data_IF_436639534451
#
_entry.id   IF_436639534451
#
_cell.length_a   1.000
_cell.length_b   1.000
_cell.length_c   1.000
_cell.angle_alpha   90.00
_cell.angle_beta   90.00
_cell.angle_gamma   90.00
#
_symmetry.space_group_name_H-M   'P 1'
#
loop_
_entity.id
_entity.type
_entity.pdbx_description
1 polymer ?
#
# COMPACT_ATOMS: atom_id res chain seq x y z
N UNK A 1 27.58 -2.87 1.64
CA UNK A 1 27.62 -2.16 3.12
C UNK A 1 25.82 -2.51 3.91
N UNK A 2 26.00 -2.83 4.95
CA UNK A 2 25.11 -3.11 6.13
C UNK A 2 24.04 -1.97 5.62
N UNK A 3 22.85 -2.30 5.66
CA UNK A 3 21.74 -1.34 5.51
C UNK A 3 21.86 -0.69 6.97
N UNK A 4 21.30 0.86 7.11
CA UNK A 4 21.60 2.16 7.94
C UNK A 4 19.90 1.12 8.59
N UNK A 5 19.73 1.40 10.21
CA UNK A 5 18.91 1.94 10.82
C UNK A 5 17.98 2.30 10.50
N UNK A 6 17.48 3.50 9.50
CA UNK A 6 16.54 4.09 8.81
C UNK A 6 16.04 3.22 7.53
N UNK A 7 17.33 2.35 7.14
CA UNK A 7 16.15 1.66 5.78
C UNK A 7 15.66 -0.04 7.02
N UNK A 8 16.09 -0.29 7.82
CA UNK A 8 15.38 -0.98 8.44
C UNK A 8 14.10 -0.55 8.56
N UNK A 9 14.18 0.79 9.51
CA UNK A 9 12.79 1.07 9.80
C UNK A 9 11.48 1.00 9.06
N UNK A 10 11.75 1.57 7.68
CA UNK A 10 11.00 1.21 6.22
C UNK A 10 11.05 -0.25 5.65
N UNK A 11 11.78 -0.90 5.74
CA UNK A 11 11.67 -2.16 5.72
C UNK A 11 11.10 -2.99 6.39
N UNK A 12 11.45 -3.21 7.50
CA UNK A 12 10.75 -4.32 8.43
C UNK A 12 8.78 -4.06 8.60
N UNK A 13 8.24 -3.24 8.77
CA UNK A 13 7.11 -3.16 8.67
C UNK A 13 6.44 -3.43 7.31
N UNK A 14 7.17 -3.30 6.02
CA UNK A 14 6.05 -4.14 4.66
C UNK A 14 6.95 -5.17 4.77
N UNK A 15 8.19 -6.01 5.08
CA UNK A 15 8.18 -7.36 4.74
C UNK A 15 7.48 -8.23 6.77
N UNK A 16 7.41 -7.58 7.37
CA UNK A 16 6.05 -8.34 8.25
C UNK A 16 4.52 -8.40 7.72
N UNK A 17 4.17 -7.47 6.92
CA UNK A 17 2.79 -7.30 6.02
C UNK A 17 3.10 -8.61 5.35
N UNK A 18 4.22 -8.66 4.31
CA UNK A 18 4.02 -9.63 3.23
C UNK A 18 4.73 -10.71 4.22
N UNK A 19 4.70 -10.99 4.96
CA UNK A 19 4.91 -12.41 5.36
C UNK A 19 4.02 -12.65 5.89
N UNK A 20 2.86 -12.30 6.33
CA UNK A 20 1.59 -12.21 7.38
C UNK A 20 0.49 -12.48 6.07
N UNK A 21 0.67 -11.30 5.07
CA UNK A 21 0.07 -11.77 4.29
C UNK A 21 0.38 -13.32 3.25
N UNK A 22 1.50 -13.52 3.42
CA UNK A 22 1.65 -14.89 3.06
C UNK A 22 1.08 -15.82 3.88
N UNK A 23 1.60 -16.11 5.26
CA UNK A 23 0.85 -16.79 6.03
C UNK A 23 -0.55 -16.96 5.96
N UNK A 24 -1.57 -15.68 5.92
CA UNK A 24 -2.77 -15.76 5.36
C UNK A 24 -3.10 -16.93 4.59
N UNK A 25 -2.34 -16.92 3.14
CA UNK A 25 -2.53 -17.47 1.93
C UNK A 25 -2.38 -19.28 1.71
N UNK A 26 -1.55 -19.35 2.97
CA UNK A 26 -0.81 -20.29 2.69
C UNK A 26 -1.82 -21.42 3.68
N UNK A 27 -2.44 -20.63 4.86
CA UNK A 27 -3.70 -21.53 5.61
C UNK A 27 -4.89 -21.59 5.06
N UNK A 28 -5.54 -23.11 5.23
CA UNK A 28 -6.54 -23.45 4.58
C UNK A 28 -7.66 -22.95 5.02
N UNK A 29 -9.09 -22.42 4.50
CA UNK A 29 -10.08 -22.13 5.21
C UNK A 29 -10.65 -23.03 6.44
N UNK A 30 -10.29 -24.56 6.25
CA UNK A 30 -10.32 -25.60 7.35
C UNK A 30 -8.99 -25.87 7.72
N UNK A 31 -8.63 -25.60 9.08
CA UNK A 31 -7.09 -25.76 9.41
C UNK A 31 -7.17 -26.41 10.92
N UNK A 32 -6.13 -26.94 11.34
CA UNK A 32 -6.34 -27.85 12.42
C UNK A 32 -6.29 -26.91 13.72
N UNK A 33 -6.35 -25.66 13.94
CA UNK A 33 -6.56 -24.59 14.52
C UNK A 33 -7.43 -23.71 14.37
N UNK A 34 -8.65 -24.17 13.76
CA UNK A 34 -10.45 -23.82 13.83
C UNK A 34 -9.76 -22.62 13.82
N UNK A 35 -9.34 -21.60 13.14
CA UNK A 35 -8.63 -20.43 13.26
C UNK A 35 -9.50 -20.22 11.70
N UNK A 36 -10.06 -19.00 11.60
CA UNK A 36 -10.71 -18.26 10.51
C UNK A 36 -9.91 -17.27 9.98
N UNK A 37 -9.26 -17.83 8.56
CA UNK A 37 -7.43 -16.94 8.05
C UNK A 37 -7.93 -15.17 7.71
N UNK A 38 -8.82 -14.75 7.61
CA UNK A 38 -9.17 -13.84 7.63
C UNK A 38 -8.95 -12.80 8.74
N UNK A 39 -9.20 -13.42 10.04
CA UNK A 39 -8.43 -12.81 11.44
C UNK A 39 -7.26 -12.50 11.30
N UNK A 40 -6.21 -13.15 10.43
CA UNK A 40 -5.01 -13.26 10.11
C UNK A 40 -4.80 -11.48 9.71
N UNK A 41 -5.75 -11.25 8.86
CA UNK A 41 -5.51 -9.38 8.26
C UNK A 41 -5.59 -8.54 9.49
N UNK A 42 -6.31 -8.95 10.87
CA UNK A 42 -6.32 -7.89 12.14
C UNK A 42 -4.91 -8.46 12.84
N UNK A 43 -4.79 -9.24 13.05
CA UNK A 43 -3.32 -9.43 13.64
C UNK A 43 -2.12 -8.67 12.76
N UNK A 44 -2.25 -8.88 11.37
CA UNK A 44 -1.62 -7.77 10.18
C UNK A 44 -1.13 -6.31 10.52
N UNK A 45 -2.74 -6.05 10.74
CA UNK A 45 -2.82 -4.65 11.12
C UNK A 45 -2.17 -3.94 12.61
N UNK A 46 -2.29 -5.36 13.62
CA UNK A 46 -1.73 -4.88 14.77
C UNK A 46 0.06 -5.10 14.81
N UNK A 47 0.32 -5.57 14.42
CA UNK A 47 2.24 -6.15 14.13
C UNK A 47 2.25 -4.79 12.94
N UNK A 48 2.17 -4.73 12.07
CA UNK A 48 2.29 -3.33 11.11
C UNK A 48 2.47 -2.28 11.73
N UNK A 49 1.05 -1.96 12.66
CA UNK A 49 0.59 -0.57 13.31
C UNK A 49 1.57 -0.40 14.25
N UNK A 50 2.13 -1.27 14.95
CA UNK A 50 2.68 -1.80 16.12
C UNK A 50 4.26 -1.31 15.53
N UNK A 51 4.52 -2.11 14.15
CA UNK A 51 6.21 -1.52 14.05
C UNK A 51 6.27 -0.10 13.36
N UNK A 52 5.18 0.29 12.80
CA UNK A 52 5.25 1.31 12.15
C UNK A 52 5.08 2.70 13.86
N UNK A 53 4.51 2.27 14.72
CA UNK A 53 4.76 3.37 15.80
C UNK A 53 5.81 3.30 16.24
N UNK A 54 6.32 1.84 16.51
CA UNK A 54 7.89 1.74 17.15
C UNK A 54 9.06 3.05 16.47
N UNK A 55 9.03 2.94 15.06
CA UNK A 55 9.84 3.38 14.40
C UNK A 55 9.55 4.81 14.02
N UNK A 56 8.21 5.39 14.50
CA UNK A 56 8.10 6.68 14.12
C UNK A 56 8.29 7.80 14.55
N UNK A 57 9.65 7.75 15.27
CA UNK A 57 10.56 8.90 15.35
C UNK A 57 11.78 8.65 14.06
N UNK A 58 12.05 8.17 14.02
CA UNK A 58 12.59 7.86 12.50
C UNK A 58 12.10 8.07 11.41
N UNK A 59 10.71 8.51 10.78
CA UNK A 59 10.32 8.83 9.94
C UNK A 59 10.46 10.14 9.40
N UNK A 60 11.10 11.04 9.25
CA UNK A 60 10.84 12.68 9.12
C UNK A 60 10.82 13.35 8.13
N UNK A 61 10.08 12.41 7.42
CA UNK A 61 9.20 12.42 6.20
C UNK A 61 7.93 12.82 6.90
N UNK A 62 7.59 12.85 8.11
CA UNK A 62 6.27 13.11 8.85
C UNK A 62 6.22 14.17 9.40
N UNK A 63 7.77 14.79 9.59
CA UNK A 63 7.31 15.82 10.32
C UNK A 63 6.51 17.19 10.04
N UNK A 64 6.35 18.06 11.03
CA UNK A 64 5.38 18.99 10.59
C UNK A 64 5.55 19.88 9.78
N UNK A 65 7.35 20.27 9.46
CA UNK A 65 7.42 20.92 8.15
C UNK A 65 7.38 20.39 6.58
N UNK A 66 7.23 19.11 6.58
CA UNK A 66 6.78 18.12 5.38
C UNK A 66 5.20 17.67 5.33
N UNK A 67 4.30 18.77 6.57
CA UNK A 67 2.90 18.70 5.95
C UNK A 67 2.81 19.79 4.34
N UNK A 68 2.08 18.51 3.70
CA UNK A 68 1.41 19.41 2.52
C UNK A 68 0.07 20.47 2.65
N UNK A 69 0.58 21.69 1.62
CA UNK A 69 -0.59 22.98 1.83
C UNK A 69 -1.61 22.23 1.26
N UNK A 70 -2.58 23.16 1.57
CA UNK A 70 -4.18 22.44 0.92
C UNK A 70 -3.96 22.61 -0.73
N UNK A 71 -3.46 23.21 -1.01
CA UNK A 71 -3.17 23.10 -2.92
C UNK A 71 -2.10 21.17 -3.09
N UNK A 72 -1.62 21.00 -2.68
CA UNK A 72 -0.74 19.88 -2.68
C UNK A 72 -1.72 18.37 -2.10
N UNK A 73 -2.57 19.01 -0.84
CA UNK A 73 -3.34 17.93 -0.54
C UNK A 73 -5.12 17.74 -1.67
N UNK A 74 -5.21 18.64 -1.63
CA UNK A 74 -5.64 18.72 -3.29
C UNK A 74 -5.40 18.14 -4.12
N UNK A 75 -4.47 18.18 -4.73
CA UNK A 75 -3.73 17.44 -5.71
C UNK A 75 -3.30 15.85 -5.60
N UNK A 76 -3.59 15.74 -4.56
CA UNK A 76 -2.77 14.31 -3.93
C UNK A 76 -4.58 13.93 -3.85
N UNK A 77 -5.75 13.92 -3.43
CA UNK A 77 -6.68 13.42 -3.52
C UNK A 77 -7.54 13.23 -4.64
N UNK A 78 -7.42 14.65 -5.55
CA UNK A 78 -7.85 14.52 -7.23
C UNK A 78 -6.90 13.03 -7.39
N UNK A 79 -5.17 13.01 -7.32
CA UNK A 79 -5.04 11.85 -8.27
C UNK A 79 -5.15 10.51 -8.07
N UNK A 80 -5.77 10.87 -6.31
CA UNK A 80 -6.10 9.08 -5.63
C UNK A 80 -7.67 8.71 -6.47
N UNK A 81 -8.07 9.34 -6.60
CA UNK A 81 -9.29 9.67 -7.16
C UNK A 81 -9.61 8.75 -8.71
N UNK A 82 -8.50 9.42 -9.36
CA UNK A 82 -8.20 9.43 -10.95
C UNK A 82 -7.25 7.63 -11.26
N UNK A 83 -6.82 7.72 -9.52
CA UNK A 83 -6.06 6.46 -9.84
C UNK A 83 -7.02 5.31 -9.51
N UNK A 84 -8.47 5.30 -8.69
CA UNK A 84 -9.37 4.74 -7.98
C UNK A 84 -10.10 4.56 -9.23
N UNK A 85 -10.36 5.19 -10.17
CA UNK A 85 -11.19 5.49 -11.60
C UNK A 85 -10.52 4.40 -11.83
N UNK A 86 -9.34 4.50 -12.72
CA UNK A 86 -8.60 3.70 -13.81
C UNK A 86 -8.05 2.00 -12.96
N UNK A 87 -8.19 2.21 -12.00
CA UNK A 87 -8.17 0.97 -11.25
C UNK A 87 -8.96 -0.25 -11.45
N UNK A 88 -10.04 0.36 -10.95
CA UNK A 88 -11.26 -0.61 -11.35
C UNK A 88 -11.77 -1.08 -12.96
N UNK A 89 -11.17 -0.16 -13.55
CA UNK A 89 -11.25 -0.19 -15.12
C UNK A 89 -10.08 -1.22 -15.97
N UNK A 90 -9.17 -0.89 -15.21
CA UNK A 90 -7.35 -1.60 -15.75
C UNK A 90 -7.72 -3.01 -15.64
N UNK A 91 -9.16 -3.75 -15.36
CA UNK A 91 -9.01 -5.30 -15.03
C UNK A 91 -9.37 -6.17 -16.01
N UNK A 92 -9.08 -6.01 -17.41
CA UNK A 92 -9.25 -7.47 -18.47
C UNK A 92 -8.18 -8.32 -18.11
N UNK A 93 -9.01 -9.58 -18.79
CA UNK A 93 -7.43 -10.80 -18.28
C UNK A 93 -6.44 -10.45 -18.36
N UNK A 94 -5.89 -9.56 -19.93
CA UNK A 94 -4.32 -9.57 -19.98
C UNK A 94 -3.58 -8.05 -19.02
N UNK A 95 -4.37 -7.94 -18.66
CA UNK A 95 -3.60 -6.53 -17.41
C UNK A 95 -4.11 -7.23 -16.29
N UNK A 96 -3.69 -9.21 -15.66
CA UNK A 96 -3.49 -9.54 -14.70
C UNK A 96 -2.47 -10.42 -14.80
N UNK A 97 -1.46 -10.16 -13.72
CA UNK A 97 -0.81 -11.35 -13.56
C UNK A 97 -1.13 -12.61 -12.54
N UNK A 98 -0.83 -13.69 -13.10
CA UNK A 98 -0.75 -14.77 -12.54
C UNK A 98 -2.82 -15.06 -12.12
N UNK A 99 -2.64 -16.01 -11.17
CA UNK A 99 -4.24 -16.19 -10.81
C UNK A 99 -4.73 -15.51 -9.79
N UNK A 100 -5.83 -14.62 -9.55
CA UNK A 100 -6.54 -13.62 -8.56
C UNK A 100 -6.24 -14.56 -7.31
N UNK A 101 -5.25 -14.41 -6.19
CA UNK A 101 -5.09 -14.70 -4.96
C UNK A 101 -6.61 -14.51 -4.25
N UNK A 102 -6.67 -15.59 -3.74
CA UNK A 102 -8.26 -15.80 -2.91
C UNK A 102 -9.03 -14.67 -2.45
N UNK A 103 -10.00 -14.16 -3.49
CA UNK A 103 -10.90 -12.95 -2.58
C UNK A 103 -10.44 -13.16 -1.22
N UNK A 104 -10.91 -11.57 -0.62
CA UNK A 104 -10.73 -11.57 0.84
C UNK A 104 -12.91 -11.22 0.84
N UNK A 105 -13.46 -12.21 0.51
CA UNK A 105 -14.85 -12.44 0.97
C UNK A 105 -15.25 -12.36 2.53
N UNK A 106 -15.86 -11.25 3.16
CA UNK A 106 -16.40 -10.52 3.85
C UNK A 106 -18.01 -11.28 4.54
N UNK A 107 -17.77 -12.34 4.47
CA UNK A 107 -19.18 -13.19 4.65
C UNK A 107 -18.83 -13.94 5.93
N UNK A 108 -20.35 -13.87 6.26
CA UNK A 108 -20.47 -15.22 7.30
C UNK A 108 -21.12 -16.28 6.53
N UNK A 109 -21.25 -17.59 8.00
CA UNK A 109 -21.54 -18.79 6.97
C UNK A 109 -23.04 -19.19 6.69
N UNK A 110 -24.47 -17.81 7.24
CA UNK A 110 -25.22 -17.73 6.69
C UNK A 110 -25.14 -16.98 5.62
N UNK A 111 -23.86 -16.31 4.88
CA UNK A 111 -24.26 -15.59 3.84
C UNK A 111 -24.44 -14.25 3.95
N UNK A 112 -24.38 -13.64 5.43
CA UNK A 112 -24.37 -12.10 5.19
C UNK A 112 -23.14 -11.59 5.55
N UNK A 113 -22.95 -10.66 5.32
CA UNK A 113 -22.01 -9.31 5.52
C UNK A 113 -21.38 -9.30 6.76
N UNK A 114 -19.87 -10.04 7.19
CA UNK A 114 -19.63 -9.89 8.15
C UNK A 114 -18.60 -7.94 8.46
N UNK A 115 -19.71 -7.45 8.92
CA UNK A 115 -18.93 -6.08 9.22
C UNK A 115 -18.16 -6.05 9.80
N UNK A 116 -17.33 -6.46 11.00
CA UNK A 116 -16.22 -6.37 12.04
C UNK A 116 -15.05 -6.57 10.61
N UNK A 117 -15.27 -7.72 10.07
CA UNK A 117 -14.15 -8.17 8.98
C UNK A 117 -13.97 -6.74 7.85
N UNK A 118 -15.26 -6.14 7.39
CA UNK A 118 -15.15 -5.04 6.37
C UNK A 118 -14.39 -3.95 7.32
N UNK A 119 -14.91 -3.60 8.16
CA UNK A 119 -14.32 -2.43 8.80
C UNK A 119 -12.95 -2.75 9.08
N UNK A 120 -12.28 -3.82 9.35
CA UNK A 120 -10.80 -4.06 9.90
C UNK A 120 -9.85 -3.83 8.88
N UNK A 121 -10.81 -4.82 6.88
CA UNK A 121 -10.05 -4.50 6.17
C UNK A 121 -9.81 -2.91 5.18
N UNK A 122 -11.34 -2.50 5.69
CA UNK A 122 -11.09 -0.93 4.99
C UNK A 122 -10.52 -0.25 5.69
N UNK A 123 -10.20 -0.07 7.20
CA UNK A 123 -9.48 0.66 7.95
C UNK A 123 -7.73 0.92 7.54
N UNK A 124 -7.68 -0.87 7.73
CA UNK A 124 -6.51 -1.01 7.00
C UNK A 124 -5.66 -0.93 5.71
N UNK A 125 -6.15 -1.12 4.74
CA UNK A 125 -6.18 -0.92 3.36
C UNK A 125 -6.06 0.72 2.90
N UNK A 126 -7.09 1.31 3.45
CA UNK A 126 -7.41 2.95 3.82
C UNK A 126 -6.08 3.55 4.74
N UNK A 127 -5.38 3.40 5.42
CA UNK A 127 -5.01 3.57 6.54
C UNK A 127 -3.03 3.22 6.54
N UNK A 128 -3.44 2.27 7.30
CA UNK A 128 -1.82 1.55 7.56
C UNK A 128 -0.99 1.15 6.28
N UNK A 129 -1.95 0.53 5.38
CA UNK A 129 -0.83 0.09 4.12
C UNK A 129 -0.57 1.07 3.50
N UNK A 130 -1.03 2.61 3.08
CA UNK A 130 -0.68 3.10 2.19
C UNK A 130 -0.02 4.22 3.19
N UNK A 131 0.60 4.28 4.32
CA UNK A 131 1.99 5.03 4.79
C UNK A 131 2.91 3.92 4.63
N UNK A 132 2.74 2.45 5.23
CA UNK A 132 3.75 1.18 4.91
C UNK A 132 4.27 1.03 3.79
N UNK A 133 3.55 1.51 2.65
CA UNK A 133 3.78 1.25 1.48
C UNK A 133 4.62 2.72 0.66
N UNK A 134 3.65 3.60 1.00
CA UNK A 134 4.22 4.53 0.47
C UNK A 134 6.38 5.20 1.40
N UNK A 135 6.13 4.64 2.49
CA UNK A 135 7.51 4.42 2.93
C UNK A 135 8.36 3.48 2.26
N UNK A 136 8.35 2.15 1.96
CA UNK A 136 8.46 1.24 1.70
C UNK A 136 8.89 1.81 -0.04
N UNK A 137 8.34 1.97 -1.11
CA UNK A 137 8.60 1.89 -1.89
C UNK A 137 8.88 3.07 -2.44
N UNK A 138 8.48 4.56 -2.21
CA UNK A 138 9.23 5.71 -2.40
C UNK A 138 10.10 6.37 -1.60
N UNK A 139 9.95 6.28 -0.35
CA UNK A 139 10.72 6.84 0.78
C UNK A 139 12.33 6.20 0.94
N UNK A 140 12.37 4.76 1.09
CA UNK A 140 13.43 3.83 0.54
C UNK A 140 13.64 3.49 -0.63
N UNK A 141 13.10 2.80 -1.17
CA UNK A 141 13.73 1.93 -2.38
C UNK A 141 13.26 2.79 -3.33
N UNK A 142 12.81 3.63 -4.00
CA UNK A 142 13.13 4.59 -4.97
C UNK A 142 14.26 5.50 -5.00
N UNK A 143 14.36 5.77 -3.98
CA UNK A 143 15.84 6.97 -3.47
C UNK A 143 17.04 6.04 -3.11
N UNK A 144 16.83 4.70 -2.84
CA UNK A 144 17.76 3.86 -2.49
C UNK A 144 18.48 3.30 -3.41
N UNK A 145 17.86 3.40 -5.00
CA UNK A 145 18.06 3.14 -6.48
C UNK A 145 18.66 4.33 -6.65
N UNK A 146 18.27 5.38 -6.44
CA UNK A 146 19.22 6.83 -6.91
C UNK A 146 20.49 6.48 -6.68
N UNK A 147 20.62 6.32 -4.85
CA UNK A 147 21.62 6.19 -3.73
C UNK A 147 21.85 5.37 -2.88
N UNK A 148 22.64 4.39 -2.63
CA UNK A 148 22.57 3.88 -1.09
C UNK A 148 22.73 4.41 0.03
N UNK A 149 22.95 5.73 -0.01
CA UNK A 149 22.72 6.64 1.23
C UNK A 149 21.43 7.42 1.19
N UNK A 150 20.45 6.47 0.56
CA UNK A 150 18.79 7.42 0.47
C UNK A 150 18.33 8.42 1.37
N UNK A 151 18.82 7.92 2.39
CA UNK A 151 18.15 9.06 3.28
C UNK A 151 18.89 10.61 3.07
N UNK A 152 19.56 11.04 1.97
CA UNK A 152 20.40 12.43 1.49
C UNK A 152 19.66 12.33 0.28
N UNK A 153 19.17 11.54 -0.15
CA UNK A 153 18.89 12.17 -1.40
C UNK A 153 17.36 12.69 -1.40
N UNK A 154 17.35 14.15 -2.44
CA UNK A 154 16.06 14.68 -2.10
C UNK A 154 15.21 14.09 -3.29
N UNK A 155 14.28 13.74 -2.44
CA UNK A 155 12.77 12.61 -3.85
C UNK A 155 12.59 13.77 -5.11
N UNK A 156 13.11 15.16 -4.81
CA UNK A 156 12.77 15.35 -6.52
C UNK A 156 14.03 15.14 -7.51
N UNK A 157 15.25 14.92 -6.95
CA UNK A 157 16.56 14.80 -7.60
C UNK A 157 16.95 13.07 -7.85
N UNK A 158 15.30 11.57 -7.32
CA UNK A 158 15.52 10.80 -7.75
C UNK A 158 15.49 10.27 -8.89
N UNK A 159 15.26 11.28 -9.86
CA UNK A 159 15.56 11.26 -11.50
C UNK A 159 14.56 9.38 -12.05
N UNK A 160 14.65 9.16 -13.20
CA UNK A 160 13.81 8.45 -13.94
C UNK A 160 14.20 7.06 -13.97
N UNK A 161 14.92 6.97 -13.98
CA UNK A 161 15.71 5.62 -13.40
C UNK A 161 15.04 5.02 -12.14
N UNK A 162 15.12 5.42 -11.35
CA UNK A 162 14.43 5.36 -9.63
C UNK A 162 13.01 4.99 -9.43
N UNK A 163 12.74 6.28 -10.58
CA UNK A 163 11.01 6.12 -10.82
C UNK A 163 10.51 4.85 -11.48
N UNK A 164 11.28 4.75 -12.38
CA UNK A 164 11.12 3.24 -13.76
C UNK A 164 10.99 2.20 -12.69
N UNK A 165 12.45 1.77 -12.43
CA UNK A 165 12.25 0.57 -11.73
C UNK A 165 11.90 0.24 -10.30
N UNK A 166 11.41 1.39 -9.29
CA UNK A 166 10.35 1.27 -8.35
C UNK A 166 9.30 1.02 -8.80
N UNK A 167 8.51 1.66 -9.50
CA UNK A 167 7.38 1.30 -10.31
C UNK A 167 7.24 -0.01 -10.54
N UNK A 168 8.29 -0.35 -11.22
CA UNK A 168 8.15 -1.71 -11.91
C UNK A 168 8.30 -2.81 -10.43
N UNK A 169 8.91 -2.83 -9.16
CA UNK A 169 9.07 -3.75 -8.41
C UNK A 169 7.85 -3.90 -8.01
N UNK A 170 7.10 -2.76 -7.59
CA UNK A 170 6.12 -2.27 -6.91
C UNK A 170 4.70 -2.95 -7.77
N UNK A 171 4.57 -3.18 -9.07
CA UNK A 171 4.21 -3.70 -9.87
C UNK A 171 4.06 -5.14 -10.01
N UNK A 172 5.38 -5.42 -9.62
CA UNK A 172 5.17 -6.64 -9.32
C UNK A 172 4.55 -7.37 -8.54
N UNK A 173 4.73 -6.81 -6.97
CA UNK A 173 3.10 -7.20 -5.78
C UNK A 173 1.86 -6.71 -5.88
N UNK A 174 1.66 -6.90 -7.08
CA UNK A 174 0.52 -6.67 -7.55
C UNK A 174 -0.51 -7.51 -8.89
N UNK A 175 -1.09 -8.16 -8.20
CA UNK A 175 -1.94 -9.22 -9.54
C UNK A 175 -2.73 -7.91 -10.62
N UNK A 176 -3.02 -6.86 -10.47
CA UNK A 176 -3.66 -5.69 -11.63
C UNK A 176 -2.27 -5.18 -12.27
N UNK A 177 -1.36 -5.86 -12.99
CA UNK A 177 -0.15 -5.40 -13.34
C UNK A 177 -0.36 -4.15 -13.96
N UNK A 178 -0.90 -3.09 -15.26
CA UNK A 178 -0.99 -2.09 -15.68
C UNK A 178 -1.94 -0.96 -14.82
N UNK A 179 -2.38 -1.33 -13.80
CA UNK A 179 -3.31 -0.20 -12.96
C UNK A 179 -2.12 -0.27 -11.81
N UNK A 180 -1.42 -1.33 -11.30
CA UNK A 180 -0.12 -0.53 -10.54
C UNK A 180 0.69 0.03 -10.83
N UNK A 181 1.49 -0.41 -12.34
CA UNK A 181 2.13 0.90 -13.37
C UNK A 181 1.60 2.39 -13.07
N UNK A 182 0.29 2.14 -13.29
CA UNK A 182 -0.07 3.88 -13.28
C UNK A 182 -0.33 4.30 -11.72
N UNK A 183 -0.44 3.84 -10.83
CA UNK A 183 -0.95 3.74 -9.30
C UNK A 183 0.79 4.53 -9.06
N UNK A 184 1.51 3.34 -9.13
CA UNK A 184 2.86 3.31 -8.50
C UNK A 184 3.75 5.03 -9.65
N UNK A 185 3.28 4.96 -11.17
CA UNK A 185 3.80 6.31 -11.39
C UNK A 185 3.11 7.21 -10.63
N UNK A 186 2.07 7.23 -10.53
CA UNK A 186 1.10 8.91 -9.81
C UNK A 186 1.83 9.46 -8.62
N UNK A 187 2.05 8.01 -7.65
CA UNK A 187 2.53 7.99 -6.41
C UNK A 187 3.76 8.84 -6.43
N UNK A 188 4.89 8.02 -7.23
CA UNK A 188 5.67 8.66 -7.15
C UNK A 188 6.27 9.99 -7.88
N UNK A 189 5.47 10.32 -8.66
CA UNK A 189 5.07 11.64 -9.45
C UNK A 189 4.93 12.20 -8.59
N UNK A 190 3.77 12.35 -7.40
CA UNK A 190 3.41 13.49 -6.93
C UNK A 190 4.61 13.59 -5.69
N UNK A 191 4.99 12.48 -5.33
CA UNK A 191 6.06 12.41 -4.34
C UNK A 191 7.43 13.29 -4.84
N UNK A 192 8.14 13.19 -6.21
CA UNK A 192 9.16 14.05 -6.98
C UNK A 192 8.26 15.09 -6.80
N UNK A 193 7.77 15.68 -7.28
CA UNK A 193 6.87 16.92 -7.18
C UNK A 193 6.76 17.69 -6.21
N UNK A 194 6.52 17.30 -5.29
CA UNK A 194 6.32 17.95 -4.40
C UNK A 194 7.40 17.63 -2.67
N UNK A 195 8.05 17.01 -3.18
CA UNK A 195 9.11 16.20 -2.17
C UNK A 195 8.45 16.05 -1.11
N UNK A 196 7.29 15.54 -0.56
CA UNK A 196 6.81 15.25 0.25
C UNK A 196 6.00 14.01 0.25
N UNK A 197 6.17 13.14 1.28
CA UNK A 197 6.00 11.66 1.04
C UNK A 197 4.06 12.11 1.35
N UNK A 198 4.03 12.62 2.25
CA UNK A 198 2.00 12.87 2.66
C UNK A 198 1.26 12.94 1.59
N UNK A 199 1.99 13.71 0.19
CA UNK A 199 1.38 13.41 -0.69
C UNK A 199 1.00 12.13 -1.34
N UNK A 200 1.72 11.63 -1.74
CA UNK A 200 1.90 9.85 -2.19
C UNK A 200 0.88 8.94 -0.57
N UNK A 201 0.87 9.21 0.53
CA UNK A 201 0.07 8.58 1.05
C UNK A 201 -1.04 9.15 1.31
N UNK A 202 -1.74 10.24 0.91
CA UNK A 202 -2.83 11.32 0.89
C UNK A 202 -3.60 10.21 -0.32
N UNK A 203 -2.87 10.68 -1.51
CA UNK A 203 -3.47 9.88 -2.74
C UNK A 203 -3.67 7.94 -2.37
N UNK A 204 -2.82 7.18 -2.25
CA UNK A 204 -3.09 6.22 -1.85
C UNK A 204 -3.81 5.91 -1.07
N UNK A 205 -4.14 6.73 0.08
CA UNK A 205 -5.08 6.21 1.32
C UNK A 205 -6.52 6.66 0.28
N UNK A 206 -6.95 7.54 -0.51
CA UNK A 206 -8.19 8.18 -0.84
C UNK A 206 -8.08 6.63 -1.98
N UNK A 207 -7.31 6.38 -2.92
CA UNK A 207 -7.60 5.50 -3.71
C UNK A 207 -8.05 4.23 -3.35
N UNK A 208 -7.81 3.62 -2.10
CA UNK A 208 -7.84 2.50 -1.22
C UNK A 208 -9.14 2.60 -0.64
N UNK A 209 -8.93 3.63 0.12
CA UNK A 209 -10.91 4.35 0.66
C UNK A 209 -12.33 3.96 -0.06
N UNK A 210 -11.65 4.62 -1.15
CA UNK A 210 -13.07 4.88 -2.25
C UNK A 210 -12.64 3.44 -2.81
N UNK A 211 -11.98 2.92 -3.69
CA UNK A 211 -11.71 1.56 -3.52
C UNK A 211 -13.07 0.29 -2.55
N UNK A 212 -12.39 0.63 -1.18
CA UNK A 212 -13.46 -0.09 -0.35
C UNK A 212 -14.39 -0.23 -0.18
N UNK A 213 -15.07 0.77 -0.21
CA UNK A 213 -16.81 1.37 -0.35
C UNK A 213 -17.13 0.72 -1.67
N UNK A 214 -16.27 1.39 -2.58
CA UNK A 214 -17.18 0.97 -3.85
C UNK A 214 -17.49 -0.86 -3.82
N UNK A 215 -15.98 -1.51 -3.65
CA UNK A 215 -16.06 -2.80 -3.49
C UNK A 215 -17.28 -3.28 -2.65
N UNK A 216 -17.46 -3.09 -1.64
CA UNK A 216 -18.41 -3.25 -0.27
C UNK A 216 -19.99 -3.07 -1.46
N UNK A 217 -20.05 -1.86 -1.64
CA UNK A 217 -21.40 -1.50 -2.41
C UNK A 217 -21.37 -2.15 -4.16
N UNK A 218 -20.25 -2.42 -4.33
CA UNK A 218 -20.85 -3.02 -5.30
C UNK A 218 -20.67 -5.03 -5.71
N UNK A 219 -19.93 -5.26 -4.56
CA UNK A 219 -20.23 -6.83 -4.34
C UNK A 219 -18.25 -7.35 -5.32
N UNK A 220 -18.13 -6.64 -5.24
CA UNK A 220 -17.05 -7.05 -6.61
C UNK A 220 -15.40 -7.28 -5.70
N UNK A 221 -15.58 -8.65 -4.84
CA UNK A 221 -14.78 -9.02 -3.96
C UNK A 221 -13.32 -9.21 -4.54
N UNK A 222 -13.40 -9.23 -5.73
CA UNK A 222 -12.09 -9.84 -5.93
C UNK A 222 -10.96 -8.30 -6.19
N UNK A 223 -11.24 -7.33 -5.69
CA UNK A 223 -10.35 -6.50 -5.90
C UNK A 223 -10.09 -6.02 -4.53
N UNK A 224 -10.31 -7.10 -3.81
CA UNK A 224 -9.74 -6.90 -2.16
C UNK A 224 -9.18 -7.99 -1.78
#
# INVERSE_FOLDING_TARGET
MPLSQAAWARIVPFALFMLLLALRGALPEQNALGLDPRWIYALNLVVVGGALAWFWRGYGEFDRQNRPSLREAGLAVAVGLIVFGLWIHLDAPWMRLGEATAAFVPMTADGRVDWPLIAIRWLGAALIVPVMEELFWRSFLMRWIASPQFETVDPRAAGLRALVLSTFVFMLAHTLWLAAIVAGAAYAWLYIRTGKLWCAVIAHAVTNGVLGIWVVWSGRWEFW
#
